data_IF_314656244367
#
_entry.id   IF_314656244367
#
_cell.length_a   1.000
_cell.length_b   1.000
_cell.length_c   1.000
_cell.angle_alpha   90.00
_cell.angle_beta   90.00
_cell.angle_gamma   90.00
#
_symmetry.space_group_name_H-M   'P 1'
#
loop_
_entity.id
_entity.type
_entity.pdbx_description
1 polymer ?
#
# COMPACT_ATOMS: atom_id res chain seq x y z
N UNK A 1 40.44 -17.80 -4.51
CA UNK A 1 39.90 -18.65 -5.47
C UNK A 1 38.42 -19.20 -5.52
N UNK A 2 38.01 -19.48 -4.29
CA UNK A 2 36.78 -20.69 -4.43
C UNK A 2 35.41 -19.60 -3.82
N UNK A 3 35.60 -18.20 -3.68
CA UNK A 3 34.81 -17.30 -3.84
C UNK A 3 34.13 -16.92 -5.16
N UNK A 4 34.84 -17.36 -6.17
CA UNK A 4 34.09 -16.83 -7.43
C UNK A 4 32.88 -17.05 -7.87
N UNK A 5 32.96 -18.48 -7.81
CA UNK A 5 32.14 -19.41 -7.90
C UNK A 5 30.25 -19.50 -7.02
N UNK A 6 30.18 -18.43 -6.31
CA UNK A 6 29.21 -18.57 -5.42
C UNK A 6 27.75 -18.12 -6.36
N UNK A 7 28.28 -16.99 -7.46
CA UNK A 7 27.02 -16.77 -8.20
C UNK A 7 26.91 -17.61 -9.78
N UNK A 8 25.79 -17.80 -9.36
CA UNK A 8 25.25 -18.43 -11.23
C UNK A 8 25.29 -17.96 -12.30
N UNK A 9 25.56 -16.94 -12.39
CA UNK A 9 25.87 -16.55 -14.09
C UNK A 9 27.91 -15.75 -14.07
N UNK A 10 28.71 -16.73 -12.90
CA UNK A 10 30.34 -16.70 -13.05
C UNK A 10 30.13 -18.07 -13.47
N UNK A 11 29.54 -19.07 -12.98
CA UNK A 11 29.57 -20.53 -13.28
C UNK A 11 29.24 -20.71 -14.86
N UNK A 12 27.64 -19.49 -15.40
CA UNK A 12 27.61 -20.38 -16.07
C UNK A 12 28.55 -19.70 -17.56
N UNK A 13 29.44 -18.09 -16.87
CA UNK A 13 30.03 -17.55 -18.08
C UNK A 13 31.25 -18.23 -18.28
N UNK A 14 31.98 -19.20 -17.13
CA UNK A 14 33.22 -19.60 -17.08
C UNK A 14 32.98 -21.01 -18.01
N UNK A 15 31.42 -21.50 -17.97
CA UNK A 15 31.42 -22.79 -18.01
C UNK A 15 31.48 -22.79 -19.91
N UNK A 16 30.81 -21.33 -20.76
CA UNK A 16 31.11 -21.37 -22.07
C UNK A 16 32.66 -20.83 -22.25
N UNK A 17 33.04 -20.46 -21.27
CA UNK A 17 34.81 -19.55 -21.73
C UNK A 17 35.68 -21.05 -21.75
N UNK A 18 35.60 -22.25 -21.02
CA UNK A 18 35.83 -23.17 -20.77
C UNK A 18 35.62 -23.98 -21.90
N UNK A 19 34.44 -24.27 -22.80
CA UNK A 19 33.50 -24.56 -23.48
C UNK A 19 33.96 -24.30 -25.18
N UNK A 20 34.48 -22.64 -24.92
CA UNK A 20 34.94 -22.28 -26.55
C UNK A 20 36.38 -22.81 -26.70
N UNK A 21 37.53 -22.44 -25.33
CA UNK A 21 39.05 -22.86 -24.86
C UNK A 21 38.88 -24.40 -25.23
N UNK A 22 38.43 -25.54 -25.03
CA UNK A 22 38.52 -26.88 -25.21
C UNK A 22 37.70 -27.30 -26.69
N UNK A 23 36.69 -26.66 -27.11
CA UNK A 23 36.62 -26.79 -28.83
C UNK A 23 37.84 -25.53 -29.57
N UNK A 24 38.53 -24.95 -29.29
CA UNK A 24 39.66 -24.84 -30.25
C UNK A 24 40.92 -25.32 -30.15
N UNK A 25 41.52 -25.73 -28.40
CA UNK A 25 42.51 -26.28 -28.31
C UNK A 25 42.05 -27.86 -29.19
N UNK A 26 40.86 -28.27 -29.39
CA UNK A 26 40.40 -29.83 -29.69
C UNK A 26 40.98 -29.78 -31.58
N UNK A 27 40.16 -28.80 -31.65
CA UNK A 27 40.33 -28.78 -33.52
C UNK A 27 41.63 -28.09 -33.71
N UNK A 28 42.67 -27.94 -32.81
CA UNK A 28 44.33 -27.30 -33.05
C UNK A 28 44.85 -28.79 -33.12
N UNK A 29 44.66 -29.66 -32.04
CA UNK A 29 45.47 -31.14 -31.89
C UNK A 29 44.80 -31.83 -32.52
N UNK A 30 44.08 -32.37 -32.70
CA UNK A 30 42.81 -33.61 -33.26
C UNK A 30 42.41 -33.32 -34.99
N UNK A 31 42.43 -31.75 -35.34
CA UNK A 31 42.03 -31.32 -36.78
C UNK A 31 43.19 -30.98 -37.58
N UNK A 32 44.37 -30.32 -36.29
CA UNK A 32 45.39 -29.75 -36.88
C UNK A 32 44.97 -28.17 -37.92
N UNK A 33 44.15 -27.77 -37.39
CA UNK A 33 43.55 -26.34 -37.56
C UNK A 33 44.12 -25.09 -37.69
N UNK A 34 44.46 -24.28 -38.30
CA UNK A 34 45.06 -23.26 -37.52
C UNK A 34 44.27 -22.21 -36.92
N UNK A 35 44.83 -21.59 -35.79
CA UNK A 35 44.49 -20.96 -34.64
C UNK A 35 43.22 -19.91 -35.22
N UNK A 36 42.90 -19.29 -36.19
CA UNK A 36 41.92 -19.11 -36.44
C UNK A 36 41.00 -19.82 -36.79
N UNK A 37 41.18 -20.83 -37.63
CA UNK A 37 40.20 -21.69 -38.44
C UNK A 37 39.62 -22.49 -36.80
N UNK A 38 40.55 -22.93 -36.19
CA UNK A 38 39.78 -23.91 -34.64
C UNK A 38 39.10 -22.53 -33.88
N UNK A 39 39.09 -21.32 -33.93
CA UNK A 39 38.81 -20.86 -33.09
C UNK A 39 36.98 -20.54 -34.03
N UNK A 40 36.97 -19.91 -35.53
CA UNK A 40 35.97 -20.00 -36.10
C UNK A 40 34.85 -21.27 -36.60
N UNK A 41 35.34 -22.27 -36.53
CA UNK A 41 34.88 -23.82 -36.18
C UNK A 41 34.37 -24.11 -34.84
N UNK A 42 35.21 -23.49 -33.63
CA UNK A 42 34.71 -23.37 -32.47
C UNK A 42 33.40 -22.37 -32.67
N UNK A 43 33.18 -21.49 -32.62
CA UNK A 43 32.22 -20.61 -32.80
C UNK A 43 30.86 -20.96 -33.27
N UNK A 44 30.59 -21.45 -34.40
CA UNK A 44 30.13 -21.83 -35.45
C UNK A 44 28.91 -22.92 -34.80
N UNK A 45 30.05 -24.02 -34.32
CA UNK A 45 29.94 -25.36 -33.45
C UNK A 45 28.93 -25.06 -32.25
N UNK A 46 29.75 -24.28 -31.26
CA UNK A 46 28.80 -23.64 -30.13
C UNK A 46 27.84 -22.98 -30.18
N UNK A 47 27.79 -21.98 -30.84
CA UNK A 47 26.59 -21.28 -31.16
C UNK A 47 24.90 -21.80 -31.73
N UNK A 48 25.33 -23.17 -32.10
CA UNK A 48 24.62 -23.56 -33.80
C UNK A 48 23.95 -23.15 -34.64
N UNK A 49 25.01 -22.32 -35.35
CA UNK A 49 24.62 -21.82 -36.57
C UNK A 49 24.80 -22.70 -37.70
N UNK A 50 26.45 -23.39 -37.80
CA UNK A 50 26.79 -24.45 -38.18
C UNK A 50 26.74 -24.64 -40.52
N UNK A 51 27.50 -23.46 -40.33
CA UNK A 51 27.63 -23.35 -41.88
C UNK A 51 28.52 -24.34 -42.42
N UNK A 52 28.89 -24.99 -42.17
CA UNK A 52 29.25 -26.60 -42.80
C UNK A 52 30.99 -26.33 -42.01
N UNK A 53 31.87 -27.54 -42.47
CA UNK A 53 32.73 -28.04 -41.91
C UNK A 53 34.26 -26.52 -42.47
N UNK A 54 34.91 -25.70 -41.37
CA UNK A 54 35.94 -25.25 -42.63
C UNK A 54 36.73 -25.71 -43.04
N UNK A 55 37.72 -27.05 -43.04
CA UNK A 55 38.43 -27.92 -43.96
C UNK A 55 37.95 -29.40 -43.15
N UNK A 56 38.31 -30.20 -44.56
CA UNK A 56 37.73 -31.51 -43.82
C UNK A 56 38.37 -32.57 -43.07
N UNK A 57 36.99 -32.67 -41.86
CA UNK A 57 37.05 -33.39 -40.53
C UNK A 57 37.59 -35.02 -40.84
N UNK A 58 38.73 -35.71 -40.25
CA UNK A 58 39.13 -36.55 -39.93
C UNK A 58 37.81 -37.12 -39.42
N UNK A 59 37.80 -38.55 -38.73
CA UNK A 59 36.90 -39.59 -38.38
C UNK A 59 37.17 -38.92 -36.60
N UNK A 60 38.25 -39.18 -36.34
CA UNK A 60 38.45 -38.70 -34.69
C UNK A 60 38.01 -37.18 -34.47
N UNK A 61 38.17 -36.27 -35.17
CA UNK A 61 38.01 -35.11 -35.20
C UNK A 61 36.33 -34.80 -35.59
N UNK A 62 35.44 -35.73 -36.15
CA UNK A 62 34.08 -35.79 -36.01
C UNK A 62 33.09 -36.46 -34.78
N UNK A 63 34.31 -37.27 -34.14
CA UNK A 63 33.14 -37.82 -32.76
C UNK A 63 34.02 -36.93 -32.20
N UNK A 64 34.76 -36.08 -31.62
CA UNK A 64 35.11 -34.69 -30.84
C UNK A 64 33.93 -33.61 -31.28
N UNK A 65 33.72 -33.36 -32.39
CA UNK A 65 32.85 -31.90 -32.83
C UNK A 65 31.14 -32.78 -32.32
N UNK A 66 30.84 -34.29 -32.33
CA UNK A 66 29.32 -34.62 -31.83
C UNK A 66 29.67 -34.44 -30.73
N UNK A 67 30.69 -34.78 -29.78
CA UNK A 67 30.01 -34.46 -28.16
C UNK A 67 30.59 -32.79 -27.81
N UNK A 68 31.25 -32.04 -28.53
CA UNK A 68 31.30 -30.90 -28.46
C UNK A 68 30.13 -30.20 -28.55
N UNK A 69 28.97 -30.28 -29.60
CA UNK A 69 27.69 -30.12 -30.08
C UNK A 69 27.00 -30.67 -28.65
N UNK A 70 27.05 -31.71 -28.17
CA UNK A 70 25.76 -32.25 -27.12
C UNK A 70 26.07 -31.68 -26.20
N UNK A 71 27.97 -31.20 -25.54
CA UNK A 71 28.11 -30.53 -24.63
C UNK A 71 27.41 -29.17 -24.85
N UNK A 72 28.10 -28.20 -25.41
CA UNK A 72 27.93 -27.19 -25.80
C UNK A 72 26.61 -26.45 -25.91
N UNK A 73 25.53 -27.27 -26.61
CA UNK A 73 24.32 -26.91 -26.63
C UNK A 73 23.34 -26.41 -24.66
N UNK A 74 23.82 -27.65 -24.14
CA UNK A 74 23.37 -27.53 -22.84
C UNK A 74 23.75 -26.62 -21.68
N UNK A 75 25.11 -26.13 -22.03
CA UNK A 75 25.67 -25.06 -21.03
C UNK A 75 25.33 -23.55 -21.88
N UNK A 76 25.47 -23.60 -23.54
CA UNK A 76 24.57 -22.44 -23.98
C UNK A 76 22.95 -22.03 -23.61
N UNK A 77 22.61 -22.89 -23.38
CA UNK A 77 21.48 -23.45 -22.95
C UNK A 77 20.94 -22.48 -21.40
N UNK A 78 21.66 -23.72 -20.62
CA UNK A 78 22.10 -23.07 -19.22
C UNK A 78 22.29 -21.34 -19.36
N UNK A 79 23.64 -20.88 -19.47
CA UNK A 79 23.83 -19.84 -19.89
C UNK A 79 22.99 -18.93 -20.36
N UNK A 80 22.31 -19.09 -21.42
CA UNK A 80 20.94 -18.34 -21.59
C UNK A 80 19.59 -17.76 -20.69
N UNK A 81 19.28 -19.15 -19.77
CA UNK A 81 18.37 -19.00 -18.84
C UNK A 81 18.99 -17.97 -17.55
N UNK A 82 20.22 -18.58 -17.05
CA UNK A 82 20.71 -17.58 -15.61
C UNK A 82 20.69 -16.12 -16.73
N UNK A 83 21.14 -15.54 -17.24
CA UNK A 83 21.50 -14.32 -18.55
C UNK A 83 20.07 -13.93 -17.86
N UNK A 84 19.01 -14.36 -18.69
CA UNK A 84 17.58 -13.99 -18.99
C UNK A 84 17.02 -14.20 -17.18
N UNK A 85 17.75 -14.87 -16.40
CA UNK A 85 17.21 -14.67 -14.92
C UNK A 85 17.63 -13.33 -14.30
N UNK A 86 19.05 -13.04 -14.85
CA UNK A 86 19.67 -12.22 -14.37
C UNK A 86 19.30 -10.52 -14.90
N UNK A 87 19.05 -10.81 -15.97
CA UNK A 87 18.32 -9.39 -16.52
C UNK A 87 17.14 -8.97 -16.12
N UNK A 88 15.93 -9.95 -15.86
CA UNK A 88 14.77 -9.91 -15.55
C UNK A 88 15.15 -10.10 -13.81
N UNK A 89 16.27 -10.19 -12.84
CA UNK A 89 16.32 -9.69 -11.44
C UNK A 89 17.16 -8.41 -11.44
N UNK A 90 15.72 -7.43 -11.41
CA UNK A 90 16.04 -6.13 -11.38
C UNK A 90 16.63 -5.08 -10.23
N UNK A 91 17.17 -6.42 -9.10
CA UNK A 91 17.88 -6.67 -7.87
C UNK A 91 18.56 -4.72 -7.80
N UNK A 92 19.54 -4.24 -9.23
CA UNK A 92 19.73 -3.23 -8.85
C UNK A 92 19.00 -1.39 -8.77
N UNK A 93 18.03 -2.23 -9.67
CA UNK A 93 16.89 -0.87 -9.55
C UNK A 93 15.90 -0.77 -8.43
N UNK A 94 15.70 -1.85 -7.64
CA UNK A 94 14.62 -1.73 -6.53
C UNK A 94 15.66 -0.66 -5.26
N UNK A 95 17.04 -1.25 -5.09
CA UNK A 95 17.80 -0.45 -4.06
C UNK A 95 17.67 0.66 -3.80
N UNK A 96 18.09 1.76 -5.63
CA UNK A 96 17.76 3.22 -5.98
C UNK A 96 16.14 3.71 -5.38
N UNK A 97 15.04 2.76 -6.12
CA UNK A 97 13.45 3.48 -6.18
C UNK A 97 13.63 3.31 -4.37
N UNK A 98 13.97 2.15 -3.98
CA UNK A 98 13.54 2.32 -2.34
C UNK A 98 14.19 3.47 -1.90
N UNK A 99 15.70 3.62 -1.46
CA UNK A 99 16.40 4.69 -1.55
C UNK A 99 15.54 6.62 -1.83
N UNK A 100 14.80 6.48 -2.74
CA UNK A 100 14.10 7.72 -3.14
C UNK A 100 13.15 8.14 -2.34
N UNK A 101 11.87 6.48 -2.11
CA UNK A 101 10.88 6.47 -2.13
C UNK A 101 11.24 7.11 -0.45
N UNK A 102 11.97 6.41 0.51
CA UNK A 102 12.45 6.61 2.03
C UNK A 102 12.56 8.01 2.05
N UNK A 103 13.49 8.83 1.08
CA UNK A 103 13.33 10.01 1.49
C UNK A 103 12.24 10.85 1.57
N UNK A 104 11.57 10.60 0.28
CA UNK A 104 9.73 11.09 0.55
C UNK A 104 9.37 11.01 1.90
N UNK A 105 8.99 9.59 2.36
CA UNK A 105 8.70 9.08 3.74
C UNK A 105 9.47 10.22 4.72
N UNK A 106 10.32 10.02 4.72
CA UNK A 106 11.39 10.99 5.79
C UNK A 106 10.89 12.48 5.66
N UNK A 107 10.38 12.62 4.71
CA UNK A 107 10.15 14.46 4.96
C UNK A 107 8.77 14.53 4.96
N UNK A 108 7.74 13.15 5.63
CA UNK A 108 6.79 13.59 6.06
C UNK A 108 6.24 13.87 7.60
N UNK A 109 5.94 14.52 7.66
CA UNK A 109 5.42 14.55 9.22
C UNK A 109 3.77 14.62 9.41
N UNK A 110 3.03 14.10 10.46
CA UNK A 110 1.56 14.16 10.56
C UNK A 110 0.55 13.47 9.44
N UNK A 111 1.54 12.48 8.63
CA UNK A 111 1.13 11.44 7.64
C UNK A 111 0.26 10.44 8.53
N UNK A 112 -0.69 9.55 7.83
CA UNK A 112 -1.34 8.35 8.04
C UNK A 112 -0.52 6.71 7.63
N UNK A 113 -0.37 5.95 8.76
CA UNK A 113 0.41 4.91 7.79
C UNK A 113 -0.86 3.57 7.43
N UNK A 114 -0.71 3.08 7.15
CA UNK A 114 -1.64 2.12 6.31
C UNK A 114 -1.10 0.59 6.56
N UNK A 115 -0.89 -0.27 7.41
CA UNK A 115 -0.72 -1.84 7.18
C UNK A 115 -1.50 -2.27 6.84
N UNK A 116 -1.31 -3.12 5.64
CA UNK A 116 -1.73 -3.88 5.16
C UNK A 116 -2.96 -3.24 3.57
N UNK A 117 -2.46 -3.19 2.27
CA UNK A 117 -3.29 -2.82 1.48
C UNK A 117 -4.20 -4.18 0.75
N UNK A 118 -4.77 -4.61 1.74
CA UNK A 118 -5.83 -5.57 1.21
C UNK A 118 -7.14 -4.78 0.75
N UNK A 119 -8.30 -5.67 0.82
CA UNK A 119 -9.68 -5.12 0.82
C UNK A 119 -10.01 -4.22 1.79
N UNK A 120 -9.46 -4.23 3.28
CA UNK A 120 -10.53 -3.03 3.65
C UNK A 120 -9.14 -1.76 3.58
N UNK A 121 -7.70 -2.17 3.71
CA UNK A 121 -6.74 -0.92 3.83
C UNK A 121 -7.07 -0.36 1.83
N UNK A 122 -7.12 -0.74 1.00
CA UNK A 122 -7.41 0.29 -0.42
C UNK A 122 -8.40 0.90 -0.04
N UNK A 123 -9.71 0.76 0.25
CA UNK A 123 -10.57 1.31 0.57
C UNK A 123 -10.06 2.50 1.61
N UNK A 124 -10.04 2.25 2.61
CA UNK A 124 -9.49 3.31 3.48
C UNK A 124 -8.05 4.06 2.48
N UNK A 125 -7.21 3.79 2.07
CA UNK A 125 -6.83 4.26 1.02
C UNK A 125 -7.43 5.32 0.02
N UNK A 126 -8.01 4.46 -0.87
CA UNK A 126 -8.69 5.34 -1.48
C UNK A 126 -9.66 6.79 -1.07
N UNK A 127 -10.42 6.72 0.35
CA UNK A 127 -10.76 7.70 0.52
C UNK A 127 -9.97 8.59 1.50
N UNK A 128 -8.93 8.11 1.88
CA UNK A 128 -7.94 9.01 2.31
C UNK A 128 -7.23 9.97 0.88
N UNK A 129 -7.08 9.44 -0.02
CA UNK A 129 -6.68 10.24 -1.01
C UNK A 129 -7.71 11.02 -1.43
N UNK A 130 -9.01 11.23 -1.70
CA UNK A 130 -10.32 11.87 -1.76
C UNK A 130 -10.23 13.05 -1.13
N UNK A 131 -9.84 13.06 0.04
CA UNK A 131 -9.50 14.27 1.02
C UNK A 131 -8.48 14.50 0.67
N UNK A 132 -7.43 14.22 0.26
CA UNK A 132 -6.19 14.71 -0.15
C UNK A 132 -5.09 14.61 1.34
N UNK A 133 -5.15 13.68 1.90
CA UNK A 133 -4.47 13.07 3.14
C UNK A 133 -3.08 12.63 2.75
N UNK A 134 -2.11 12.88 3.30
CA UNK A 134 -0.63 12.31 3.29
C UNK A 134 -0.78 11.06 4.05
N UNK A 135 -0.04 10.21 3.39
CA UNK A 135 -0.05 8.78 3.82
C UNK A 135 1.04 8.11 3.18
N UNK A 136 1.27 6.73 3.76
CA UNK A 136 2.25 5.75 3.29
C UNK A 136 1.96 4.46 3.52
N UNK A 137 1.91 3.59 2.65
CA UNK A 137 1.43 1.72 2.89
C UNK A 137 2.51 0.76 3.70
N UNK A 138 2.60 0.50 4.27
CA UNK A 138 2.95 -0.85 4.93
C UNK A 138 2.12 -2.52 4.03
N UNK A 139 3.38 -3.19 3.23
CA UNK A 139 2.46 -4.06 2.41
C UNK A 139 4.16 -5.28 2.29
N UNK A 140 3.63 -6.54 2.99
CA UNK A 140 4.49 -7.58 2.80
C UNK A 140 4.77 -8.19 1.50
N UNK A 141 3.49 -8.10 0.56
CA UNK A 141 3.33 -8.57 -0.47
C UNK A 141 4.31 -7.68 -1.47
N UNK A 142 5.37 -8.00 -2.58
CA UNK A 142 5.97 -7.21 -3.03
C UNK A 142 5.07 -6.95 -4.50
N UNK A 143 4.47 -7.84 -5.11
CA UNK A 143 3.86 -7.59 -5.97
C UNK A 143 2.45 -6.76 -6.05
N UNK A 144 1.67 -6.74 -5.02
CA UNK A 144 1.20 -5.59 -4.67
C UNK A 144 1.86 -3.81 -4.16
N UNK A 145 2.68 -4.36 -3.89
CA UNK A 145 3.70 -2.74 -4.19
C UNK A 145 4.46 -2.12 -5.73
N UNK A 146 4.56 -3.43 -6.29
CA UNK A 146 5.14 -2.99 -8.00
C UNK A 146 3.59 -2.78 -8.23
N UNK A 147 2.64 -3.40 -8.28
CA UNK A 147 1.26 -2.89 -9.06
C UNK A 147 0.88 -1.67 -8.80
N UNK A 148 1.01 -0.63 -7.51
CA UNK A 148 0.07 0.20 -6.78
C UNK A 148 0.41 1.59 -6.83
N UNK A 149 2.29 1.03 -6.63
CA UNK A 149 3.19 2.47 -6.25
C UNK A 149 3.41 3.32 -7.45
N UNK A 150 2.45 4.28 -7.54
CA UNK A 150 2.47 5.56 -8.39
C UNK A 150 3.35 6.72 -7.53
N UNK A 151 3.49 7.88 -8.68
CA UNK A 151 3.85 9.01 -7.92
C UNK A 151 3.50 9.70 -6.77
N UNK A 152 2.26 9.19 -6.44
CA UNK A 152 0.86 10.10 -4.89
C UNK A 152 1.63 8.60 -3.88
N UNK A 153 1.40 7.41 -4.27
CA UNK A 153 1.34 6.49 -3.48
C UNK A 153 2.73 6.23 -3.05
N UNK A 154 2.92 6.25 -1.84
CA UNK A 154 4.04 5.78 -0.62
C UNK A 154 4.09 4.05 -0.42
N UNK A 155 4.74 3.39 -0.53
CA UNK A 155 4.77 2.09 -0.65
C UNK A 155 5.94 1.74 0.41
N UNK A 156 6.15 0.77 1.67
CA UNK A 156 7.17 0.43 2.16
C UNK A 156 7.18 -1.16 2.12
N UNK A 157 7.67 -1.51 1.22
CA UNK A 157 8.20 -3.55 1.12
C UNK A 157 8.46 -3.84 2.70
N UNK A 158 7.63 -4.79 3.23
CA UNK A 158 8.04 -5.35 4.70
C UNK A 158 6.92 -6.00 5.38
N UNK A 159 7.38 -6.74 7.09
CA UNK A 159 6.41 -6.73 7.51
C UNK A 159 6.07 -6.04 8.23
N UNK A 160 4.66 -5.49 9.33
CA UNK A 160 4.06 -4.33 9.48
C UNK A 160 4.69 -4.97 10.87
N UNK A 161 4.71 -6.37 11.26
CA UNK A 161 5.12 -6.69 12.60
C UNK A 161 6.24 -6.18 12.88
N UNK A 162 7.24 -6.18 11.90
CA UNK A 162 9.04 -5.93 12.34
C UNK A 162 8.20 -3.99 13.11
N UNK A 163 9.22 -3.63 13.60
CA UNK A 163 9.40 -2.30 14.38
C UNK A 163 10.45 -1.27 13.49
N UNK A 164 11.24 -2.10 12.80
CA UNK A 164 12.16 -1.61 11.74
C UNK A 164 11.55 -1.33 10.38
N UNK A 165 10.23 -1.90 10.39
CA UNK A 165 9.39 -1.28 9.09
C UNK A 165 8.56 -0.18 9.03
N UNK A 166 7.86 -0.26 10.83
CA UNK A 166 7.07 0.94 11.18
C UNK A 166 8.26 2.06 11.48
N UNK A 167 9.22 2.14 12.04
CA UNK A 167 10.04 3.25 11.99
C UNK A 167 10.23 3.53 10.39
N UNK A 168 10.82 2.95 9.64
CA UNK A 168 10.68 3.29 7.94
C UNK A 168 10.03 4.05 7.46
N UNK A 169 9.17 3.42 7.80
CA UNK A 169 7.21 4.05 7.45
C UNK A 169 7.47 5.59 8.10
N UNK A 170 7.69 5.65 9.40
CA UNK A 170 7.70 7.07 10.45
C UNK A 170 6.66 7.53 11.34
N UNK A 171 6.33 5.95 11.84
CA UNK A 171 5.62 5.86 12.99
C UNK A 171 6.02 6.87 14.03
N UNK A 172 7.12 7.50 14.04
CA UNK A 172 7.22 8.44 15.28
C UNK A 172 6.75 9.74 15.34
N UNK A 173 6.30 10.07 13.77
CA UNK A 173 5.60 11.23 13.24
C UNK A 173 4.63 11.14 13.07
N UNK A 174 4.60 10.32 12.58
CA UNK A 174 3.00 9.97 11.84
C UNK A 174 1.50 10.38 13.10
N UNK A 175 0.37 10.55 12.81
CA UNK A 175 -0.33 11.09 13.53
C UNK A 175 -1.70 9.79 13.24
N UNK A 176 -1.62 9.30 12.63
CA UNK A 176 -2.60 8.31 13.14
C UNK A 176 -2.20 6.59 12.14
N UNK A 177 -2.11 5.76 12.68
CA UNK A 177 -2.10 4.24 12.37
C UNK A 177 -3.20 3.50 12.28
N UNK A 178 -4.02 2.61 10.61
CA UNK A 178 -4.62 2.11 10.30
C UNK A 178 -4.10 1.13 10.16
N UNK A 179 -4.41 -0.67 10.80
CA UNK A 179 -3.85 -2.05 11.09
C UNK A 179 -4.91 -2.49 10.20
N UNK A 180 -4.92 -3.21 9.46
CA UNK A 180 -5.79 -3.59 8.48
C UNK A 180 -5.50 -5.22 8.01
N UNK A 181 -4.21 -5.72 8.48
CA UNK A 181 -3.74 -6.88 7.89
C UNK A 181 -5.19 -7.66 8.27
N UNK A 182 -5.26 -9.52 7.64
CA UNK A 182 -5.98 -10.44 7.49
C UNK A 182 -6.45 -11.03 8.90
N UNK A 183 -4.96 -10.93 9.81
CA UNK A 183 -4.91 -11.67 10.68
C UNK A 183 -5.16 -10.73 12.08
N UNK A 184 -5.64 -11.34 12.98
CA UNK A 184 -5.95 -10.08 14.51
C UNK A 184 -4.53 -10.30 15.43
N UNK A 185 -4.17 -11.28 15.26
CA UNK A 185 -2.82 -11.69 16.13
C UNK A 185 -1.65 -10.72 15.25
N UNK A 186 -1.26 -10.28 14.20
CA UNK A 186 -0.37 -9.46 13.27
C UNK A 186 -0.83 -8.40 13.74
N UNK A 187 -2.41 -7.34 13.64
CA UNK A 187 -2.87 -6.55 14.05
C UNK A 187 -2.60 -6.03 15.49
N UNK A 188 -2.47 -7.27 16.36
CA UNK A 188 -2.41 -6.47 17.94
C UNK A 188 -0.75 -6.21 17.98
N UNK A 189 0.00 -7.06 16.99
CA UNK A 189 1.75 -6.97 17.23
C UNK A 189 1.65 -5.35 16.50
N UNK A 190 1.39 -5.16 15.53
CA UNK A 190 1.24 -3.81 15.36
C UNK A 190 0.38 -2.79 15.93
N UNK A 191 -0.02 -3.04 16.87
CA UNK A 191 -0.67 -2.56 17.90
C UNK A 191 0.11 -1.54 19.33
N UNK A 192 0.75 -2.92 19.59
CA UNK A 192 1.69 -2.95 20.53
C UNK A 192 2.83 -2.45 20.11
N UNK A 193 3.51 -2.59 19.25
CA UNK A 193 5.03 -2.20 18.31
C UNK A 193 4.47 -0.29 18.12
N UNK A 194 3.67 0.15 17.80
CA UNK A 194 3.15 1.24 17.41
C UNK A 194 2.78 1.83 18.41
N UNK A 195 1.98 1.43 19.54
CA UNK A 195 2.00 2.11 20.86
C UNK A 195 3.57 2.44 21.56
N UNK A 196 4.58 1.91 21.78
CA UNK A 196 5.32 1.81 22.40
C UNK A 196 6.15 2.44 21.52
N UNK A 197 5.79 2.70 20.39
CA UNK A 197 7.46 3.55 19.59
C UNK A 197 6.60 5.29 19.55
N UNK A 198 5.20 5.15 19.26
CA UNK A 198 4.74 6.62 19.60
C UNK A 198 3.40 6.38 20.37
N UNK A 199 3.55 7.31 21.62
CA UNK A 199 2.54 7.01 22.56
C UNK A 199 1.28 7.82 22.39
N UNK A 200 1.60 8.75 21.40
CA UNK A 200 0.44 9.75 21.22
C UNK A 200 0.18 9.30 19.99
N UNK A 201 0.04 8.57 19.18
CA UNK A 201 -0.11 7.92 17.98
C UNK A 201 -2.26 7.52 17.87
N UNK A 202 -2.49 7.89 16.81
CA UNK A 202 -4.01 7.23 16.74
C UNK A 202 -4.25 6.03 16.36
N UNK A 203 -4.16 4.95 16.88
CA UNK A 203 -4.49 3.91 16.45
C UNK A 203 -6.21 2.84 16.43
N UNK A 204 -6.06 2.52 15.09
CA UNK A 204 -7.60 2.01 14.46
C UNK A 204 -7.47 0.62 13.50
N UNK A 205 -7.41 -0.43 14.48
CA UNK A 205 -7.30 -1.54 13.95
C UNK A 205 -8.37 -2.46 13.33
N UNK A 206 -8.54 -2.88 12.89
CA UNK A 206 -9.83 -4.02 12.56
C UNK A 206 -9.55 -5.47 13.32
N UNK A 207 -10.64 -5.60 13.75
CA UNK A 207 -10.98 -7.24 14.03
C UNK A 207 -11.47 -8.14 13.64
N UNK A 208 -11.52 -9.40 13.41
CA UNK A 208 -12.62 -10.22 13.00
C UNK A 208 -13.48 -10.59 13.92
N UNK A 209 -12.81 -11.07 14.92
CA UNK A 209 -13.46 -11.45 16.21
C UNK A 209 -13.51 -10.44 17.53
N UNK A 210 -15.15 -10.40 17.89
CA UNK A 210 -14.92 -9.35 19.31
C UNK A 210 -14.44 -10.08 20.38
N UNK A 211 -13.61 -10.90 20.56
CA UNK A 211 -12.60 -11.54 21.22
C UNK A 211 -11.12 -10.69 21.49
N UNK A 212 -11.03 -10.44 20.38
CA UNK A 212 -9.90 -9.93 19.30
C UNK A 212 -10.03 -8.55 19.77
N UNK A 213 -11.31 -7.48 19.54
CA UNK A 213 -11.61 -6.24 19.68
C UNK A 213 -11.40 -5.99 21.17
N UNK A 214 -11.81 -6.80 22.40
CA UNK A 214 -11.30 -6.29 23.45
C UNK A 214 -9.62 -6.18 23.76
N UNK A 215 -8.86 -7.01 23.46
CA UNK A 215 -7.81 -7.41 23.47
C UNK A 215 -7.04 -6.25 22.91
N UNK A 216 -6.94 -5.71 21.78
CA UNK A 216 -6.82 -4.60 20.77
C UNK A 216 -7.42 -3.32 21.49
N UNK A 217 -8.22 -2.81 22.03
CA UNK A 217 -8.29 -2.09 23.11
C UNK A 217 -7.48 -2.31 24.03
N UNK A 218 -7.22 -3.22 24.76
CA UNK A 218 -6.49 -3.48 25.69
C UNK A 218 -5.18 -2.66 25.61
N UNK A 219 -4.25 -3.12 24.17
CA UNK A 219 -3.19 -3.35 23.86
C UNK A 219 -3.10 -1.48 23.65
N UNK A 220 -4.02 -0.87 23.32
CA UNK A 220 -3.84 0.35 23.16
C UNK A 220 -3.94 1.29 21.62
N UNK A 221 -5.31 0.10 20.74
CA UNK A 221 -5.92 0.93 20.20
C UNK A 221 -7.16 1.83 20.75
N UNK A 222 -7.03 3.23 19.55
CA UNK A 222 -7.94 4.01 20.12
C UNK A 222 -9.22 3.62 19.82
N UNK A 223 -9.84 2.67 18.32
CA UNK A 223 -10.76 2.49 18.10
C UNK A 223 -10.18 0.92 17.41
N UNK A 224 -11.60 -0.13 17.27
CA UNK A 224 -11.30 -1.29 16.32
C UNK A 224 -12.76 -1.61 15.87
N UNK A 225 -12.31 -1.75 14.57
CA UNK A 225 -13.50 -1.69 14.08
C UNK A 225 -13.59 -3.31 13.18
N UNK A 226 -14.72 -3.58 13.36
CA UNK A 226 -15.48 -5.30 12.69
C UNK A 226 -16.16 -5.27 11.77
N UNK A 227 -15.27 -5.59 10.31
CA UNK A 227 -15.52 -4.78 8.60
C UNK A 227 -16.83 -5.88 8.59
N UNK A 228 -17.06 -7.05 9.09
CA UNK A 228 -18.05 -8.41 8.94
C UNK A 228 -19.25 -8.01 9.84
N UNK A 229 -19.58 -7.49 11.14
CA UNK A 229 -20.07 -7.62 11.67
C UNK A 229 -21.59 -5.74 11.49
N UNK A 230 -20.05 -5.15 10.80
CA UNK A 230 -20.91 -3.96 10.36
C UNK A 230 -21.47 -3.96 8.92
N UNK A 231 -20.86 -4.45 8.28
CA UNK A 231 -21.54 -5.39 6.99
C UNK A 231 -22.76 -6.36 7.15
N UNK A 232 -22.92 -6.91 8.06
CA UNK A 232 -24.00 -7.83 8.59
C UNK A 232 -25.13 -7.10 9.01
N UNK A 233 -24.55 -5.82 10.05
CA UNK A 233 -25.72 -5.31 10.36
C UNK A 233 -26.55 -4.47 9.69
N UNK A 234 -25.74 -3.86 8.54
CA UNK A 234 -26.08 -3.21 7.35
C UNK A 234 -27.33 -3.99 6.29
N UNK A 235 -26.54 -4.78 5.81
CA UNK A 235 -27.26 -6.04 5.06
C UNK A 235 -28.95 -6.28 5.75
N UNK A 236 -28.90 -6.14 7.15
CA UNK A 236 -29.85 -6.74 8.18
C UNK A 236 -30.79 -5.46 8.10
N UNK A 237 -30.38 -4.44 8.24
CA UNK A 237 -31.07 -2.82 7.92
C UNK A 237 -31.59 -2.73 6.63
N UNK A 238 -30.88 -2.91 5.87
CA UNK A 238 -31.50 -3.17 3.90
C UNK A 238 -32.61 -3.37 3.81
N UNK A 239 -33.06 -4.93 4.87
CA UNK A 239 -34.33 -5.37 4.99
C UNK A 239 -35.32 -5.17 5.73
N UNK A 240 -34.85 -4.62 6.53
CA UNK A 240 -35.71 -4.25 7.53
C UNK A 240 -36.24 -2.86 7.68
N UNK A 241 -35.16 -1.81 7.37
CA UNK A 241 -35.46 -0.49 7.12
C UNK A 241 -34.81 0.00 5.85
N UNK A 242 -35.45 -0.09 4.20
CA UNK A 242 -34.27 -0.19 3.37
C UNK A 242 -34.45 1.47 3.39
N UNK A 243 -35.15 1.94 3.26
CA UNK A 243 -36.15 3.35 3.04
C UNK A 243 -34.51 4.09 3.69
N UNK A 244 -35.21 3.89 5.15
CA UNK A 244 -33.88 4.91 5.80
C UNK A 244 -32.92 4.66 5.64
N UNK A 245 -32.21 3.30 5.34
CA UNK A 245 -30.78 3.28 5.04
C UNK A 245 -30.37 3.97 3.72
N UNK A 246 -31.14 3.69 2.67
CA UNK A 246 -30.85 4.70 1.58
C UNK A 246 -31.06 5.61 1.49
N UNK A 247 -31.48 6.54 2.59
CA UNK A 247 -32.10 8.09 3.47
C UNK A 247 -30.36 8.07 4.00
N UNK A 248 -29.93 7.25 4.72
CA UNK A 248 -28.75 7.72 5.94
C UNK A 248 -27.48 7.52 4.61
N UNK A 249 -27.27 6.98 3.48
CA UNK A 249 -26.40 6.20 2.70
C UNK A 249 -26.37 7.69 1.49
N UNK A 250 -27.47 8.52 1.36
CA UNK A 250 -27.62 9.66 0.59
C UNK A 250 -26.76 10.90 1.25
N UNK A 251 -27.22 10.47 2.86
CA UNK A 251 -26.51 11.91 3.63
C UNK A 251 -24.61 11.82 3.51
N UNK A 252 -24.29 10.92 3.62
CA UNK A 252 -22.87 10.40 3.91
C UNK A 252 -22.11 10.46 2.61
N UNK A 253 -22.71 10.86 1.25
CA UNK A 253 -21.57 10.79 -0.10
C UNK A 253 -21.34 12.60 -0.03
N UNK A 254 -20.25 13.11 0.66
CA UNK A 254 -19.78 14.54 0.13
C UNK A 254 -19.17 14.25 -1.22
N UNK A 255 -19.87 15.10 -2.29
CA UNK A 255 -19.27 15.04 -3.59
C UNK A 255 -20.23 15.42 -4.60
N UNK A 256 -21.65 14.75 -4.60
CA UNK A 256 -21.91 14.73 -6.02
C UNK A 256 -23.18 16.36 -5.75
N UNK A 257 -23.12 16.65 -6.78
CA UNK A 257 -23.89 18.41 -6.65
C UNK A 257 -25.02 18.61 -5.76
N UNK A 258 -25.91 17.49 -5.76
CA UNK A 258 -27.42 17.28 -5.08
C UNK A 258 -27.34 16.51 -3.47
N UNK A 259 -25.74 16.03 -3.10
CA UNK A 259 -26.14 15.87 -1.85
C UNK A 259 -26.11 16.63 -0.63
N UNK A 260 -26.89 16.12 1.01
CA UNK A 260 -26.60 16.82 1.67
C UNK A 260 -25.65 16.70 2.53
N UNK A 261 -25.22 17.74 3.24
CA UNK A 261 -24.13 17.89 3.45
C UNK A 261 -24.48 17.78 5.22
N UNK A 262 -23.75 17.42 6.20
CA UNK A 262 -24.06 17.37 7.49
C UNK A 262 -22.44 17.96 7.94
N UNK A 263 -22.85 19.29 9.14
CA UNK A 263 -22.06 19.70 9.70
C UNK A 263 -21.65 19.96 11.18
N UNK A 264 -20.52 19.84 12.09
CA UNK A 264 -20.53 20.01 13.54
C UNK A 264 -20.16 21.61 12.98
N UNK A 265 -20.99 22.33 14.10
CA UNK A 265 -20.68 23.67 14.09
C UNK A 265 -20.86 24.30 15.92
N UNK A 266 -19.25 24.79 16.19
CA UNK A 266 -19.05 24.84 17.64
C UNK A 266 -20.31 26.50 17.97
N UNK A 267 -20.65 26.04 19.36
CA UNK A 267 -21.17 27.42 20.23
C UNK A 267 -20.86 28.91 20.00
N UNK A 268 -19.70 28.81 19.90
CA UNK A 268 -18.74 30.49 19.73
C UNK A 268 -19.25 30.93 18.18
N UNK A 269 -19.84 30.23 17.09
CA UNK A 269 -20.30 31.19 15.85
C UNK A 269 -21.59 31.20 16.24
N UNK A 270 -22.70 30.84 16.60
CA UNK A 270 -24.12 30.53 17.15
C UNK A 270 -23.92 32.15 18.10
N UNK A 271 -23.46 31.98 18.97
CA UNK A 271 -23.65 32.66 20.46
C UNK A 271 -21.99 33.76 20.69
N UNK A 272 -21.31 34.72 19.46
CA UNK A 272 -20.41 35.00 19.39
C UNK A 272 -20.44 36.27 20.94
N UNK A 273 -21.35 36.82 21.92
CA UNK A 273 -21.44 37.47 23.04
C UNK A 273 -21.51 36.58 24.25
N UNK A 274 -21.00 35.23 23.89
CA UNK A 274 -20.75 34.29 24.82
C UNK A 274 -22.12 33.85 26.10
N UNK A 275 -23.39 34.22 25.69
CA UNK A 275 -24.51 33.94 26.34
C UNK A 275 -25.42 32.80 25.87
N UNK A 276 -25.70 31.88 26.93
CA UNK A 276 -26.72 30.91 26.41
C UNK A 276 -28.10 31.03 25.97
N UNK A 277 -28.18 30.80 24.64
CA UNK A 277 -29.33 31.18 24.57
C UNK A 277 -30.43 29.36 23.93
N UNK A 278 -31.66 29.98 23.43
CA UNK A 278 -32.28 28.46 23.18
C UNK A 278 -31.80 27.98 21.85
N UNK A 279 -31.83 26.93 20.85
CA UNK A 279 -32.12 27.37 20.02
C UNK A 279 -33.05 27.17 18.92
N UNK A 280 -34.42 27.86 19.73
CA UNK A 280 -35.28 28.77 18.85
C UNK A 280 -34.92 30.36 18.79
N UNK A 281 -34.07 30.87 19.62
CA UNK A 281 -33.63 31.83 19.63
C UNK A 281 -32.70 32.20 18.48
N UNK A 282 -31.59 30.94 18.45
CA UNK A 282 -30.80 31.09 17.22
C UNK A 282 -32.26 31.29 15.82
N UNK A 283 -32.74 30.51 15.66
CA UNK A 283 -33.47 30.05 15.11
C UNK A 283 -33.06 30.10 13.15
N UNK A 284 -32.25 29.06 13.65
CA UNK A 284 -31.26 28.47 12.50
C UNK A 284 -32.13 27.99 11.39
N UNK A 285 -33.18 27.56 11.47
CA UNK A 285 -33.92 26.79 9.88
C UNK A 285 -34.49 28.33 9.51
N UNK A 286 -34.63 28.79 9.84
CA UNK A 286 -35.46 30.32 9.43
C UNK A 286 -34.58 31.06 8.76
N UNK A 287 -33.18 31.32 9.38
CA UNK A 287 -32.04 32.31 8.58
C UNK A 287 -31.21 31.72 7.68
N UNK A 288 -31.35 30.30 7.46
CA UNK A 288 -30.53 29.55 6.98
C UNK A 288 -30.98 28.33 5.82
N UNK A 289 -31.97 28.15 6.46
CA UNK A 289 -32.31 26.89 5.86
C UNK A 289 -31.97 25.39 6.25
N UNK A 290 -30.59 25.61 6.86
CA UNK A 290 -30.68 24.44 7.86
C UNK A 290 -31.53 23.49 8.75
N UNK A 291 -31.19 22.21 9.19
CA UNK A 291 -32.24 21.56 10.08
C UNK A 291 -30.80 21.27 11.17
N UNK A 292 -31.74 21.60 12.92
CA UNK A 292 -30.75 21.12 13.66
C UNK A 292 -30.90 19.63 13.67
N UNK A 293 -30.20 18.63 13.75
CA UNK A 293 -30.04 16.74 13.60
C UNK A 293 -30.06 16.37 15.49
N UNK A 294 -28.85 17.12 15.72
CA UNK A 294 -28.36 16.82 17.09
C UNK A 294 -27.81 17.85 17.85
N UNK A 295 -27.33 17.63 19.00
CA UNK A 295 -26.26 18.86 19.84
C UNK A 295 -25.43 17.75 21.03
N UNK A 296 -24.41 17.97 20.51
CA UNK A 296 -23.16 17.75 21.43
C UNK A 296 -22.82 18.05 22.44
N UNK A 297 -23.06 17.56 23.98
CA UNK A 297 -22.29 18.66 25.33
C UNK A 297 -20.85 18.50 25.07
N UNK A 298 -20.97 19.70 26.13
CA UNK A 298 -19.45 19.51 26.31
C UNK A 298 -18.12 18.54 26.98
N UNK A 299 -19.18 17.67 27.13
CA UNK A 299 -18.73 16.37 27.64
C UNK A 299 -18.82 15.58 27.34
N UNK A 300 -19.43 15.88 25.77
CA UNK A 300 -19.32 14.52 24.70
C UNK A 300 -20.36 13.92 24.44
N UNK A 301 -21.00 14.23 25.44
CA UNK A 301 -23.10 13.21 25.02
C UNK A 301 -23.24 14.14 23.90
N UNK A 302 -24.08 13.07 22.99
CA UNK A 302 -24.82 13.04 21.82
C UNK A 302 -26.29 13.40 21.71
N UNK A 303 -26.76 14.34 21.74
CA UNK A 303 -28.50 14.55 21.92
C UNK A 303 -29.15 14.46 20.74
N UNK A 304 -29.83 13.42 20.37
CA UNK A 304 -30.76 13.39 18.87
C UNK A 304 -31.93 14.79 19.00
N UNK A 305 -32.17 15.10 17.81
CA UNK A 305 -33.39 15.91 17.09
C UNK A 305 -33.97 16.96 18.73
N UNK A 306 -32.99 17.83 19.66
CA UNK A 306 -33.06 18.60 20.43
C UNK A 306 -34.49 19.48 20.50
N UNK A 307 -34.51 19.59 21.35
CA UNK A 307 -36.47 20.56 21.90
C UNK A 307 -35.92 22.34 21.38
N UNK A 308 -36.88 22.73 20.78
CA UNK A 308 -37.12 24.14 20.53
C UNK A 308 -36.00 25.15 21.27
N UNK A 309 -36.78 24.26 23.15
CA UNK A 309 -36.44 25.26 24.70
C UNK A 309 -35.12 24.75 24.68
N UNK A 310 -34.51 23.87 24.09
CA UNK A 310 -33.11 23.31 24.74
C UNK A 310 -31.78 24.69 24.93
N UNK A 311 -31.86 25.05 25.62
CA UNK A 311 -30.22 25.65 25.46
C UNK A 311 -28.92 25.04 25.47
N UNK A 312 -28.29 25.90 24.16
CA UNK A 312 -26.80 25.69 23.71
C UNK A 312 -25.96 26.40 25.13
N UNK A 313 -25.38 25.68 25.47
CA UNK A 313 -24.29 25.79 26.43
C UNK A 313 -23.04 26.30 25.60
N UNK A 314 -21.87 26.46 26.85
CA UNK A 314 -20.68 26.90 26.13
C UNK A 314 -19.89 25.71 25.92
N UNK A 315 -18.92 25.78 25.07
CA UNK A 315 -18.26 24.59 24.60
C UNK A 315 -19.04 23.38 23.57
N UNK A 316 -20.18 23.37 23.72
CA UNK A 316 -21.24 22.60 22.72
C UNK A 316 -21.18 22.75 21.55
N UNK A 317 -21.52 21.63 20.72
CA UNK A 317 -21.70 21.96 19.18
C UNK A 317 -23.38 21.23 19.35
N UNK A 318 -23.48 21.98 17.45
CA UNK A 318 -24.85 21.78 17.06
C UNK A 318 -24.21 20.72 15.66
N UNK A 319 -24.70 19.78 15.18
CA UNK A 319 -24.96 19.05 13.97
C UNK A 319 -26.45 19.40 13.26
N UNK A 320 -26.11 20.25 12.02
CA UNK A 320 -27.05 20.46 11.26
C UNK A 320 -26.91 20.10 9.65
N UNK A 321 -27.83 20.10 9.18
CA UNK A 321 -28.07 19.46 7.88
C UNK A 321 -28.66 20.28 6.73
N UNK A 322 -28.23 20.36 5.31
CA UNK A 322 -28.80 20.91 5.01
C UNK A 322 -27.76 20.49 3.30
N UNK A 323 -28.61 21.54 2.46
CA UNK A 323 -28.03 21.43 1.04
C UNK A 323 -27.13 22.36 0.56
N UNK A 324 -26.14 21.66 -0.25
CA UNK A 324 -25.28 22.83 -0.25
C UNK A 324 -25.23 24.34 -0.66
N UNK A 325 -26.23 24.94 -0.60
CA UNK A 325 -26.68 26.37 -1.07
C UNK A 325 -26.90 27.04 0.62
N UNK A 326 -28.05 25.93 1.20
CA UNK A 326 -28.37 26.36 2.97
C UNK A 326 -26.74 26.32 3.57
N UNK A 327 -26.25 25.70 3.37
CA UNK A 327 -24.56 25.66 3.74
C UNK A 327 -23.93 27.21 3.88
N UNK A 328 -23.48 26.91 2.76
CA UNK A 328 -23.21 28.31 2.42
C UNK A 328 -23.57 29.43 2.99
N UNK A 329 -24.75 30.10 3.30
CA UNK A 329 -26.29 30.73 3.35
C UNK A 329 -25.41 30.63 5.21
N UNK A 330 -25.54 29.46 5.29
CA UNK A 330 -25.37 29.22 7.44
C UNK A 330 -23.80 29.37 7.06
N UNK A 331 -22.91 29.66 6.86
CA UNK A 331 -21.19 30.06 7.33
C UNK A 331 -21.13 31.70 6.75
N UNK A 332 -22.09 32.24 5.35
CA UNK A 332 -22.26 33.62 5.34
C UNK A 332 -22.63 34.61 6.59
N UNK A 333 -23.77 33.81 7.20
CA UNK A 333 -24.65 34.62 8.29
C UNK A 333 -23.57 33.88 9.46
N UNK A 334 -23.17 33.13 9.77
CA UNK A 334 -22.85 33.01 11.01
C UNK A 334 -20.94 32.80 10.81
N UNK A 335 -20.82 33.34 9.73
CA UNK A 335 -18.78 34.45 9.86
C UNK A 335 -18.01 32.92 9.71
N UNK A 336 -18.41 31.64 9.40
CA UNK A 336 -17.93 30.37 9.24
C UNK A 336 -16.91 30.01 8.46
#
# INVERSE_FOLDING_TARGET
MFEFFRSKIYVAITLVLVTLLIGVLGYRVIAGYEWVDALYMTVITVTTVGFGEVNPLTPEAKIFTVILILCSVVIVGYAISVITEYIISRNAYDTIKHKKVQKQIDKLSNHIIVCGYGRNGKQAVEKLRAYNKSFVIIDKEEDVVQRYEDANTLFVNGNANEDEILLNAGVERASTLISALPDDADNLFVVLSARQLNQKLKIISRAEYETSQKKLKLAGADNVIMPNRIGGDHMASLVVVPDLIEFLDNLSVVGEEDSINVEEIGFEKFCPDGKEVSIKDIDLRYKTGCTIIGYKSPEGKYTVNPSADFILKKDSKLVVIGRPEQIINLHRIFGI
#
